data_IF_991875569615
#
_entry.id   IF_991875569615
#
_cell.length_a   1.000
_cell.length_b   1.000
_cell.length_c   1.000
_cell.angle_alpha   90.00
_cell.angle_beta   90.00
_cell.angle_gamma   90.00
#
_symmetry.space_group_name_H-M   'P 1'
#
loop_
_entity.id
_entity.type
_entity.pdbx_description
1 polymer ?
#
# COMPACT_ATOMS: atom_id res chain seq x y z
N UNK A 1 -5.93 -0.49 17.65
CA UNK A 1 -5.34 -0.32 16.70
C UNK A 1 -5.61 1.49 16.09
N UNK A 2 -4.11 1.98 15.97
CA UNK A 2 -3.95 3.40 15.48
C UNK A 2 -3.08 3.41 14.23
N UNK A 3 -3.53 4.49 13.35
CA UNK A 3 -2.88 4.81 12.01
C UNK A 3 -1.61 5.72 12.41
N UNK A 4 -0.37 4.87 12.27
CA UNK A 4 0.65 5.58 12.57
C UNK A 4 1.35 6.24 11.00
N UNK A 5 0.71 5.89 9.92
CA UNK A 5 0.94 6.10 8.66
C UNK A 5 -0.15 6.00 7.82
N UNK A 6 -0.40 6.83 7.01
CA UNK A 6 -1.86 7.38 5.49
C UNK A 6 -1.54 8.12 4.79
N UNK A 7 -1.19 7.76 3.50
CA UNK A 7 -1.54 8.34 2.70
C UNK A 7 -2.13 8.26 1.05
N UNK A 8 -2.87 9.25 0.94
CA UNK A 8 -3.38 8.70 -0.31
C UNK A 8 -2.96 9.44 -1.86
N UNK A 9 -3.06 8.86 -2.98
CA UNK A 9 -2.17 9.24 -4.26
C UNK A 9 -3.30 8.69 -5.25
N UNK A 10 -3.35 9.52 -6.32
CA UNK A 10 -3.93 9.10 -8.10
C UNK A 10 -2.79 8.94 -8.88
N UNK A 11 -2.85 7.64 -9.45
CA UNK A 11 -1.15 6.91 -10.38
C UNK A 11 -2.32 7.21 -11.76
N UNK A 12 -1.19 7.47 -12.10
CA UNK A 12 -1.80 7.61 -13.79
C UNK A 12 -0.79 6.08 -14.65
N UNK A 13 -1.83 5.12 -15.03
CA UNK A 13 -1.81 4.30 -15.81
C UNK A 13 -1.48 3.92 -17.14
N UNK A 14 -0.44 4.34 -17.88
CA UNK A 14 -0.45 4.18 -19.85
C UNK A 14 -0.52 2.85 -20.10
N UNK A 15 -1.71 3.08 -21.10
CA UNK A 15 -1.69 1.62 -21.82
C UNK A 15 -1.56 1.77 -23.27
N UNK A 16 -1.29 1.41 -24.17
CA UNK A 16 -1.12 1.58 -25.88
C UNK A 16 -2.67 1.72 -26.41
N UNK A 17 -3.27 2.27 -27.02
CA UNK A 17 -4.46 2.18 -28.02
C UNK A 17 -4.64 0.99 -29.00
N UNK A 18 -2.94 0.29 -28.98
CA UNK A 18 -3.28 -0.42 -29.99
C UNK A 18 -3.29 -1.80 -29.19
N UNK A 19 -3.83 -1.53 -27.85
CA UNK A 19 -3.99 -2.96 -26.85
C UNK A 19 -5.91 -3.04 -27.30
N UNK A 20 -6.02 -4.06 -27.62
CA UNK A 20 -7.70 -4.21 -27.10
C UNK A 20 -7.95 -4.34 -25.88
N UNK A 21 -9.71 -4.31 -25.98
CA UNK A 21 -10.30 -3.95 -24.62
C UNK A 21 -9.82 -4.45 -23.41
N UNK A 22 -10.04 -6.39 -23.87
CA UNK A 22 -9.50 -7.54 -22.69
C UNK A 22 -8.22 -7.27 -22.38
N UNK A 23 -7.33 -7.14 -23.38
CA UNK A 23 -5.95 -6.78 -22.84
C UNK A 23 -5.86 -5.88 -22.18
N UNK A 24 -6.59 -4.92 -22.21
CA UNK A 24 -6.33 -3.27 -21.42
C UNK A 24 -6.85 -4.11 -20.04
N UNK A 25 -8.21 -4.77 -19.74
CA UNK A 25 -8.33 -4.96 -18.68
C UNK A 25 -7.45 -5.72 -17.45
N UNK A 26 -6.73 -6.76 -18.21
CA UNK A 26 -5.88 -7.68 -18.09
C UNK A 26 -4.06 -6.96 -17.56
N UNK A 27 -4.05 -5.76 -17.94
CA UNK A 27 -3.59 -4.98 -17.09
C UNK A 27 -3.71 -4.13 -16.36
N UNK A 28 -5.12 -3.58 -16.11
CA UNK A 28 -4.99 -3.15 -15.01
C UNK A 28 -5.52 -3.98 -14.02
N UNK A 29 -5.94 -5.24 -13.89
CA UNK A 29 -5.76 -6.32 -12.84
C UNK A 29 -3.98 -7.02 -12.39
N UNK A 30 -3.78 -6.41 -13.32
CA UNK A 30 -2.04 -7.00 -12.91
C UNK A 30 -1.37 -5.89 -12.47
N UNK A 31 -1.97 -4.81 -12.53
CA UNK A 31 -1.32 -3.70 -12.13
C UNK A 31 -0.85 -3.80 -10.55
N UNK A 32 -2.07 -3.62 -9.73
CA UNK A 32 -1.75 -3.57 -8.19
C UNK A 32 -0.46 -4.29 -7.50
N UNK A 33 -0.64 -5.39 -8.51
CA UNK A 33 1.30 -6.43 -7.78
C UNK A 33 2.40 -5.79 -8.76
N UNK A 34 2.00 -5.35 -9.78
CA UNK A 34 2.89 -5.26 -10.61
C UNK A 34 3.64 -3.67 -10.47
N UNK A 35 2.75 -2.66 -10.19
CA UNK A 35 3.46 -1.59 -9.47
C UNK A 35 3.05 -0.76 -8.53
N UNK A 36 1.63 -1.35 -7.54
CA UNK A 36 1.37 -0.37 -6.88
C UNK A 36 1.99 -1.00 -5.61
N UNK A 37 3.26 -1.20 -4.92
CA UNK A 37 3.94 -1.54 -3.75
C UNK A 37 4.92 -0.84 -4.40
N UNK A 38 5.45 -0.04 -5.90
CA UNK A 38 6.55 0.85 -6.21
C UNK A 38 6.65 1.78 -6.03
N UNK A 39 5.50 2.46 -6.08
CA UNK A 39 5.45 4.13 -6.17
C UNK A 39 5.75 4.83 -4.81
N UNK A 40 6.29 5.45 -5.40
CA UNK A 40 7.38 6.30 -3.94
C UNK A 40 6.66 7.56 -3.37
N UNK A 41 6.44 7.06 -1.41
CA UNK A 41 5.25 7.57 -0.96
C UNK A 41 5.88 8.79 0.11
N UNK A 42 6.75 9.06 -0.10
CA UNK A 42 7.45 10.47 0.88
C UNK A 42 8.58 10.79 0.15
N UNK A 43 9.12 12.30 0.75
CA UNK A 43 10.49 12.54 0.32
C UNK A 43 11.56 12.27 -0.17
N UNK A 44 11.67 11.25 0.96
CA UNK A 44 12.66 10.38 1.30
C UNK A 44 12.49 9.00 0.04
N UNK A 45 12.16 9.23 -1.03
CA UNK A 45 12.37 8.33 -2.05
C UNK A 45 11.74 6.75 -1.53
N UNK A 46 10.93 6.61 -0.26
CA UNK A 46 10.82 5.16 -0.03
C UNK A 46 9.08 4.69 -0.51
N UNK A 47 8.94 3.30 -0.62
CA UNK A 47 7.86 2.83 -1.37
C UNK A 47 7.39 2.13 0.18
N UNK A 48 5.86 1.79 -0.28
CA UNK A 48 5.05 1.27 0.49
C UNK A 48 5.94 0.08 1.54
N UNK A 49 6.49 -0.90 0.76
CA UNK A 49 7.73 -2.22 1.20
C UNK A 49 8.32 -1.39 2.15
N UNK A 50 9.05 -0.79 1.59
CA UNK A 50 10.45 0.38 2.86
C UNK A 50 9.27 0.39 4.08
N UNK A 51 8.47 1.60 3.75
CA UNK A 51 7.76 1.92 4.87
C UNK A 51 7.57 0.89 5.97
N UNK A 52 7.07 -0.22 5.53
CA UNK A 52 6.63 -1.22 6.25
C UNK A 52 7.80 -1.83 7.42
N UNK A 53 8.95 -2.00 6.71
CA UNK A 53 10.01 -2.59 6.99
C UNK A 53 10.41 -1.80 8.15
N UNK A 54 10.65 0.27 7.91
CA UNK A 54 11.08 0.74 8.79
C UNK A 54 10.00 0.95 9.77
N UNK A 55 9.06 0.99 9.73
CA UNK A 55 7.58 0.64 10.76
C UNK A 55 7.62 -0.55 11.56
N UNK A 56 8.11 -1.54 11.11
CA UNK A 56 7.93 -2.82 11.84
C UNK A 56 9.18 -2.92 12.70
N UNK A 57 10.62 -2.51 12.12
CA UNK A 57 11.54 -2.05 12.64
C UNK A 57 11.50 -0.90 14.26
N UNK A 58 11.25 0.06 13.85
CA UNK A 58 10.65 0.91 14.80
C UNK A 58 9.83 0.52 16.30
N UNK A 59 8.77 -0.44 15.86
CA UNK A 59 7.83 -0.54 16.92
C UNK A 59 8.29 -2.43 17.10
N UNK A 60 9.78 -2.92 16.72
CA UNK A 60 10.07 -4.09 17.28
C UNK A 60 9.04 -5.39 16.98
N UNK A 61 8.43 -4.98 15.67
CA UNK A 61 7.70 -6.65 14.83
C UNK A 61 8.19 -6.96 13.66
N UNK A 62 7.67 -7.57 12.84
CA UNK A 62 8.16 -8.72 12.34
C UNK A 62 7.21 -8.54 11.09
N UNK A 63 7.64 -8.69 9.94
CA UNK A 63 6.60 -8.46 8.79
C UNK A 63 5.94 -9.96 8.33
N UNK A 64 4.73 -10.01 8.16
CA UNK A 64 4.13 -11.78 8.14
C UNK A 64 3.93 -11.22 6.96
N UNK A 65 3.36 -12.74 6.27
CA UNK A 65 2.69 -12.72 4.73
C UNK A 65 1.92 -12.02 4.46
N UNK A 66 1.82 -11.49 3.07
CA UNK A 66 1.29 -10.57 1.78
C UNK A 66 0.23 -11.39 1.76
N UNK A 67 -0.69 -10.98 1.94
CA UNK A 67 -1.69 -11.22 1.59
C UNK A 67 -2.77 -10.14 0.62
N UNK A 68 -3.09 -10.62 -0.76
CA UNK A 68 -3.82 -10.16 -1.74
C UNK A 68 -4.86 -10.42 -1.61
N UNK A 69 -6.09 -9.32 -2.08
CA UNK A 69 -7.45 -9.71 -2.69
C UNK A 69 -7.70 -8.46 -3.71
N UNK A 70 -7.96 -9.06 -5.11
CA UNK A 70 -8.00 -8.39 -6.27
C UNK A 70 -8.88 -9.13 -6.74
N UNK A 71 -10.00 -7.51 -7.18
CA UNK A 71 -11.34 -8.32 -7.61
C UNK A 71 -12.06 -7.20 -8.53
N UNK A 72 -12.32 -7.72 -9.57
CA UNK A 72 -13.22 -7.38 -10.28
C UNK A 72 -14.31 -7.19 -10.90
N UNK A 73 -15.23 -5.44 -10.09
CA UNK A 73 -16.49 -5.54 -10.03
C UNK A 73 -17.02 -4.67 -10.71
N UNK A 74 -17.71 -4.55 -11.45
CA UNK A 74 -18.86 -3.83 -11.91
C UNK A 74 -17.95 -3.11 -13.10
N UNK A 75 -17.73 -1.93 -13.04
CA UNK A 75 -16.69 -1.00 -13.91
C UNK A 75 -15.58 -0.38 -13.08
N UNK A 76 -15.08 -1.26 -12.10
CA UNK A 76 -13.41 -1.39 -11.63
C UNK A 76 -12.77 -2.12 -11.06
N UNK A 77 -11.65 -2.47 -11.15
CA UNK A 77 -10.70 -3.11 -10.35
C UNK A 77 -10.70 -2.66 -8.81
N UNK A 78 -10.71 -3.40 -8.01
CA UNK A 78 -10.42 -3.48 -6.63
C UNK A 78 -9.24 -4.27 -6.18
N UNK A 79 -8.23 -3.43 -5.61
CA UNK A 79 -7.06 -4.39 -4.94
C UNK A 79 -7.61 -4.45 -3.30
N UNK A 80 -6.56 -4.82 -2.28
CA UNK A 80 -6.38 -4.86 -1.09
C UNK A 80 -5.12 -5.35 -0.94
N UNK A 81 -3.88 -5.28 -0.27
CA UNK A 81 -2.99 -5.90 -0.16
C UNK A 81 -2.90 -5.55 1.35
N UNK A 82 -2.83 -6.95 2.40
CA UNK A 82 -2.85 -7.17 3.61
C UNK A 82 -1.51 -7.47 4.25
N UNK A 83 -0.70 -6.27 4.67
CA UNK A 83 0.53 -7.30 5.75
C UNK A 83 0.27 -7.27 6.70
N UNK A 84 0.11 -8.37 7.56
CA UNK A 84 -0.13 -8.73 9.02
C UNK A 84 1.79 -8.07 9.69
N UNK A 85 1.61 -6.91 11.20
CA UNK A 85 2.51 -7.40 11.55
C UNK A 85 2.62 -7.71 12.56
N UNK A 86 3.67 -8.70 13.11
CA UNK A 86 3.65 -9.62 14.25
C UNK A 86 4.50 -9.44 15.18
N UNK A 87 4.38 -9.64 16.75
CA UNK A 87 4.93 -9.48 17.84
C UNK A 87 4.76 -11.44 18.63
N UNK A 88 6.26 -11.64 18.47
CA UNK A 88 5.95 -13.55 18.95
C UNK A 88 4.61 -14.06 18.14
N UNK A 89 4.63 -14.15 16.72
CA UNK A 89 3.53 -14.61 16.01
C UNK A 89 1.58 -14.50 16.09
N UNK A 90 1.84 -13.33 17.05
CA UNK A 90 0.77 -12.50 17.22
C UNK A 90 0.66 -11.22 16.41
N UNK A 91 -0.74 -11.19 15.93
CA UNK A 91 -0.77 -9.60 14.79
C UNK A 91 -1.26 -8.79 15.82
N UNK A 92 -0.25 -7.70 15.71
CA UNK A 92 0.12 -6.26 16.61
C UNK A 92 0.20 -4.86 15.95
N UNK A 93 -0.14 -5.13 14.43
CA UNK A 93 0.18 -3.96 13.55
C UNK A 93 -0.77 -4.94 12.38
N UNK A 94 -1.05 -4.17 11.34
CA UNK A 94 -1.19 -4.21 9.98
C UNK A 94 -0.57 -3.29 9.11
N UNK A 95 -0.16 -3.29 7.85
CA UNK A 95 -0.01 -2.39 6.75
C UNK A 95 -0.60 -2.77 5.70
N UNK A 96 -1.81 -1.95 4.47
CA UNK A 96 -2.64 -1.92 3.87
C UNK A 96 -2.43 -0.73 2.85
N UNK A 97 -2.50 -1.83 1.34
CA UNK A 97 -2.75 -0.61 0.10
C UNK A 97 -3.91 -1.23 -0.29
N UNK A 98 -4.86 -0.36 -0.30
CA UNK A 98 -6.33 -0.40 -1.10
C UNK A 98 -5.94 0.38 -2.00
N UNK A 99 -6.52 -0.23 -3.51
CA UNK A 99 -6.68 0.11 -5.11
C UNK A 99 -8.08 0.14 -5.65
N UNK A 100 -8.56 1.49 -6.28
CA UNK A 100 -9.35 1.30 -7.01
C UNK A 100 -8.98 1.86 -8.86
N UNK A 101 -9.51 0.83 -9.43
CA UNK A 101 -8.96 1.54 -10.91
C UNK A 101 -10.18 1.73 -11.86
N UNK A 102 -10.66 2.37 -12.00
CA UNK A 102 -11.85 2.25 -13.03
C UNK A 102 -11.39 1.87 -14.68
N UNK A 103 -12.21 1.25 -15.15
CA UNK A 103 -12.20 0.70 -16.55
C UNK A 103 -12.05 1.26 -17.48
N UNK A 104 -12.95 2.45 -17.17
CA UNK A 104 -13.15 3.67 -18.55
C UNK A 104 -11.95 4.53 -17.84
N UNK A 105 -11.10 4.83 -19.25
CA UNK A 105 -10.02 5.51 -19.49
C UNK A 105 -10.26 7.22 -18.19
N UNK A 106 -9.55 7.86 -18.19
CA UNK A 106 -10.03 9.30 -17.70
C UNK A 106 -9.54 10.40 -18.82
N UNK A 107 -8.92 9.37 -19.92
CA UNK A 107 -8.15 10.49 -20.48
C UNK A 107 -7.71 9.51 -21.66
N UNK A 108 -6.86 10.72 -23.01
CA UNK A 108 -6.23 10.17 -23.78
C UNK A 108 -4.67 10.84 -23.74
N UNK A 109 -3.39 10.50 -23.80
CA UNK A 109 -2.28 10.91 -24.38
C UNK A 109 -1.30 10.77 -24.72
N UNK A 110 -1.32 10.81 -26.02
CA UNK A 110 -0.59 10.76 -27.27
C UNK A 110 -1.00 9.04 -27.67
N UNK A 111 -0.46 7.73 -27.97
CA UNK A 111 -1.02 6.73 -28.22
C UNK A 111 -1.28 5.77 -27.28
N UNK A 112 -1.88 6.12 -25.91
CA UNK A 112 -2.10 5.73 -24.69
C UNK A 112 -3.35 6.16 -24.29
N UNK A 113 -4.46 4.77 -23.51
CA UNK A 113 -5.40 5.73 -23.17
C UNK A 113 -4.69 5.56 -21.12
N UNK A 114 -5.58 6.57 -20.55
CA UNK A 114 -4.60 6.75 -19.53
C UNK A 114 -5.19 6.69 -18.56
N UNK A 115 -5.42 5.69 -17.83
CA UNK A 115 -6.33 5.09 -16.54
C UNK A 115 -5.88 6.19 -15.45
N UNK A 116 -6.57 6.16 -14.33
CA UNK A 116 -6.00 6.64 -12.83
C UNK A 116 -6.92 5.72 -11.63
N UNK A 117 -5.46 5.53 -11.30
CA UNK A 117 -5.27 4.60 -9.72
C UNK A 117 -5.85 5.33 -8.71
N UNK A 118 -7.06 4.99 -7.99
CA UNK A 118 -6.56 5.70 -6.46
C UNK A 118 -6.20 4.48 -5.74
N UNK A 119 -5.10 4.94 -4.93
CA UNK A 119 -4.73 4.35 -4.14
C UNK A 119 -4.26 4.96 -3.09
N UNK A 120 -4.79 3.88 -1.78
CA UNK A 120 -4.38 4.68 -0.26
C UNK A 120 -3.67 3.35 0.52
N UNK A 121 -2.16 3.68 1.39
CA UNK A 121 -2.06 3.08 1.79
C UNK A 121 -1.77 3.36 3.37
N UNK A 122 -1.65 2.72 4.26
CA UNK A 122 -1.77 2.88 5.44
C UNK A 122 -0.96 1.77 6.49
N UNK A 123 -0.79 2.24 7.31
CA UNK A 123 -0.49 2.03 8.18
C UNK A 123 -0.48 1.52 9.81
N UNK A 124 -1.31 0.56 10.46
CA UNK A 124 -1.98 0.34 11.82
C UNK A 124 -0.94 -0.46 12.83
N UNK A 125 -0.72 0.10 13.98
CA UNK A 125 -0.14 -0.39 14.80
C UNK A 125 -1.12 -0.74 16.70
N UNK A 126 -0.85 -1.65 16.81
CA UNK A 126 -1.77 -1.74 18.58
C UNK A 126 -1.37 -0.81 19.15
N UNK A 127 -1.87 0.00 20.16
CA UNK A 127 -1.92 0.69 20.95
C UNK A 127 -1.07 0.50 22.03
N UNK A 128 -1.09 -1.22 22.48
CA UNK A 128 -0.01 -1.38 23.66
C UNK A 128 0.93 -1.31 23.14
N UNK A 129 1.27 -1.94 21.76
CA UNK A 129 2.31 -1.50 21.06
C UNK A 129 3.38 -0.20 21.44
N UNK A 130 2.75 0.45 20.66
CA UNK A 130 2.88 1.94 21.13
C UNK A 130 3.27 2.71 22.14
N UNK A 131 2.40 2.11 23.26
CA UNK A 131 3.06 2.82 24.70
C UNK A 131 4.24 2.26 25.09
N UNK A 132 4.71 0.54 24.89
CA UNK A 132 5.87 0.46 24.65
C UNK A 132 7.09 0.94 24.18
N UNK A 133 6.85 1.04 22.93
CA UNK A 133 8.16 2.03 22.00
C UNK A 133 8.26 3.79 22.79
N UNK A 134 7.04 4.17 23.63
CA UNK A 134 7.17 5.31 23.85
C UNK A 134 7.88 5.14 25.28
N UNK A 135 8.00 3.95 25.78
CA UNK A 135 8.49 3.77 27.28
C UNK A 135 9.80 3.36 27.27
N UNK A 136 10.54 2.83 25.94
CA UNK A 136 11.49 2.58 26.14
C UNK A 136 12.40 3.65 25.48
N UNK A 137 12.40 4.74 25.36
CA UNK A 137 12.75 6.10 24.62
C UNK A 137 13.15 6.83 26.13
N UNK A 138 12.33 6.39 26.98
CA UNK A 138 13.05 7.01 28.20
C UNK A 138 14.52 6.66 28.64
N UNK A 139 15.49 7.05 28.73
CA UNK A 139 17.04 6.90 29.31
C UNK A 139 16.59 7.47 30.74
N UNK A 140 16.75 6.96 31.65
CA UNK A 140 17.18 7.07 32.88
C UNK A 140 18.60 7.71 32.86
N UNK A 141 18.27 8.92 32.89
CA UNK A 141 19.08 9.77 33.59
C UNK A 141 19.92 9.81 35.51
N UNK A 142 20.31 8.56 35.85
CA UNK A 142 20.54 9.28 37.14
C UNK A 142 21.84 10.05 37.53
N UNK A 143 21.23 11.09 37.70
CA UNK A 143 22.36 12.48 38.30
C UNK A 143 23.24 11.72 39.66
#
# INVERSE_FOLDING_TARGET
MHRVYERRVEIPIRISKGADEQARIRKLERWPREAGTSVVLDESGSNFGKLVQIYAADYGLEVGEKKWDIKTEGDAVRARLEIPLLKAGEAKGRAVMEAAIPKTPAGEEGNNYVYKAEVEYYIEIDEQVLAESTTSGMVEFSL
#
